data_IF_695223881154
#
_entry.id   IF_695223881154
#
_cell.length_a   1.000
_cell.length_b   1.000
_cell.length_c   1.000
_cell.angle_alpha   90.00
_cell.angle_beta   90.00
_cell.angle_gamma   90.00
#
_symmetry.space_group_name_H-M   'P 1'
#
loop_
_entity.id
_entity.type
_entity.pdbx_description
1 polymer ?
#
# COMPACT_ATOMS: atom_id res chain seq x y z
N UNK A 1 -0.83 18.76 -27.69
CA UNK A 1 -0.41 19.37 -26.14
C UNK A 1 -0.65 17.84 -25.48
N UNK A 2 -0.06 17.44 -25.19
CA UNK A 2 0.07 16.36 -23.13
C UNK A 2 1.56 16.35 -22.93
N UNK A 3 1.73 17.34 -21.95
CA UNK A 3 3.28 17.12 -21.48
C UNK A 3 3.32 15.79 -19.91
N UNK A 4 4.48 15.21 -19.91
CA UNK A 4 4.71 14.72 -18.45
C UNK A 4 5.52 13.46 -18.39
N UNK A 5 6.12 13.22 -19.36
CA UNK A 5 7.06 11.93 -18.74
C UNK A 5 7.76 12.44 -18.49
N UNK A 6 8.30 12.01 -16.96
CA UNK A 6 9.70 11.49 -16.24
C UNK A 6 9.13 11.35 -14.61
N UNK A 7 9.27 9.64 -14.48
CA UNK A 7 9.28 9.44 -13.21
C UNK A 7 10.57 9.27 -13.31
N UNK A 8 11.65 9.73 -12.92
CA UNK A 8 12.98 9.44 -13.23
C UNK A 8 13.59 8.51 -12.24
N UNK A 9 13.95 7.61 -12.11
CA UNK A 9 15.42 6.39 -11.71
C UNK A 9 14.64 5.71 -10.78
N UNK A 10 14.28 4.46 -11.37
CA UNK A 10 15.04 3.59 -10.57
C UNK A 10 15.74 2.81 -11.50
N UNK A 11 16.77 2.19 -11.45
CA UNK A 11 17.70 1.68 -12.00
C UNK A 11 17.22 -0.13 -12.32
N UNK A 12 17.15 0.02 -13.43
CA UNK A 12 16.57 -1.51 -14.31
C UNK A 12 17.58 -2.48 -14.03
N UNK A 13 17.24 -3.53 -13.49
CA UNK A 13 17.86 -4.91 -13.05
C UNK A 13 17.31 -5.37 -14.36
N UNK A 14 18.45 -5.35 -15.32
CA UNK A 14 18.06 -6.04 -16.45
C UNK A 14 18.20 -7.23 -16.41
N UNK A 15 17.29 -8.09 -16.80
CA UNK A 15 16.62 -9.56 -16.60
C UNK A 15 15.73 -10.29 -16.14
N UNK A 16 14.12 -10.06 -16.77
CA UNK A 16 13.19 -10.86 -16.37
C UNK A 16 11.96 -9.68 -16.87
N UNK A 17 11.19 -9.73 -17.56
CA UNK A 17 10.13 -9.07 -18.13
C UNK A 17 9.07 -8.40 -16.92
N UNK A 18 9.52 -7.23 -16.27
CA UNK A 18 8.63 -6.50 -15.28
C UNK A 18 8.19 -5.44 -16.30
N UNK A 19 6.89 -5.16 -16.40
CA UNK A 19 6.20 -4.77 -17.05
C UNK A 19 6.52 -3.26 -16.51
N UNK A 20 6.60 -2.45 -17.81
CA UNK A 20 7.07 -0.82 -17.99
C UNK A 20 6.48 0.19 -17.23
N UNK A 21 5.31 -0.38 -16.97
CA UNK A 21 4.10 0.29 -16.51
C UNK A 21 3.74 -0.99 -15.13
N UNK A 22 3.50 0.32 -13.88
CA UNK A 22 2.46 -0.33 -12.73
C UNK A 22 1.03 0.28 -13.17
N UNK A 23 0.20 -1.19 -12.89
CA UNK A 23 -1.20 -1.05 -13.20
C UNK A 23 -1.68 0.77 -12.68
N UNK A 24 -2.74 1.08 -13.25
CA UNK A 24 -3.06 2.31 -12.79
C UNK A 24 -4.59 2.08 -12.12
N UNK A 25 -5.04 3.23 -11.06
CA UNK A 25 -6.33 2.73 -10.49
C UNK A 25 -5.96 2.00 -9.26
N UNK A 26 -5.25 1.09 -8.63
CA UNK A 26 -5.28 0.18 -7.64
C UNK A 26 -5.47 1.00 -6.47
N UNK A 27 -6.42 0.35 -5.60
CA UNK A 27 -6.63 0.99 -3.95
C UNK A 27 -6.25 0.42 -3.23
N UNK A 28 -5.13 1.36 -2.75
CA UNK A 28 -4.03 1.04 -1.84
C UNK A 28 -4.39 1.27 -0.49
N UNK A 29 -4.07 1.00 0.97
CA UNK A 29 -4.62 0.89 1.96
C UNK A 29 -2.93 0.95 2.84
N UNK A 30 -2.61 1.99 3.33
CA UNK A 30 -1.35 1.85 3.87
C UNK A 30 -1.37 2.18 5.55
N UNK A 31 -0.89 1.04 5.79
CA UNK A 31 -0.27 1.09 7.47
C UNK A 31 0.80 1.40 8.19
N UNK A 32 1.15 2.40 9.12
CA UNK A 32 2.26 2.82 9.69
C UNK A 32 1.85 3.87 10.42
N UNK A 33 2.23 3.16 11.62
CA UNK A 33 2.81 4.58 13.21
C UNK A 33 3.62 5.87 13.01
N UNK A 34 4.43 5.37 11.81
CA UNK A 34 5.20 6.73 11.52
C UNK A 34 4.62 7.62 10.65
N UNK A 35 3.89 8.78 11.09
CA UNK A 35 2.81 9.80 9.74
C UNK A 35 4.04 10.40 8.93
N UNK A 36 5.35 10.48 9.00
CA UNK A 36 6.11 10.67 7.93
C UNK A 36 6.35 9.17 6.57
N UNK A 37 6.18 8.12 7.35
CA UNK A 37 6.14 7.14 6.12
C UNK A 37 4.83 7.30 5.83
N UNK A 38 3.55 7.33 6.03
CA UNK A 38 2.19 7.94 5.74
C UNK A 38 2.49 8.56 4.26
N UNK A 39 3.12 9.99 4.87
CA UNK A 39 2.97 11.08 3.78
C UNK A 39 3.81 10.81 2.98
N UNK A 40 4.81 10.18 3.03
CA UNK A 40 6.35 9.47 2.04
C UNK A 40 5.16 8.51 1.11
N UNK A 41 4.72 7.93 1.35
CA UNK A 41 4.32 6.12 0.61
C UNK A 41 3.27 6.42 -0.17
N UNK A 42 2.16 8.15 0.40
CA UNK A 42 1.18 8.23 -0.19
C UNK A 42 1.22 9.03 -1.35
N UNK A 43 2.21 10.09 -1.48
CA UNK A 43 3.39 10.90 -2.26
C UNK A 43 3.30 10.02 -3.56
N UNK A 44 4.20 9.30 -3.25
CA UNK A 44 4.97 8.35 -3.85
C UNK A 44 3.63 7.35 -5.02
N UNK A 45 2.68 6.34 -4.22
CA UNK A 45 1.57 6.05 -4.96
C UNK A 45 0.82 6.89 -5.77
N UNK A 46 0.40 7.84 -5.43
CA UNK A 46 -0.45 8.81 -5.91
C UNK A 46 0.68 9.47 -7.23
N UNK A 47 1.97 9.07 -7.53
CA UNK A 47 2.64 9.24 -9.06
C UNK A 47 2.22 8.10 -9.59
N UNK A 48 2.09 6.79 -9.28
CA UNK A 48 1.57 5.92 -9.88
C UNK A 48 0.06 5.62 -10.19
N UNK A 49 -0.49 6.89 -9.98
CA UNK A 49 -1.83 6.78 -10.44
C UNK A 49 -2.77 5.99 -9.53
N UNK A 50 -2.42 5.58 -7.95
CA UNK A 50 -3.01 4.85 -7.18
C UNK A 50 -4.19 5.21 -6.31
N UNK A 51 -5.09 4.92 -6.12
CA UNK A 51 -5.74 5.54 -4.74
C UNK A 51 -5.60 4.95 -3.77
N UNK A 52 -5.06 6.51 -3.01
CA UNK A 52 -4.41 5.76 -1.86
C UNK A 52 -5.06 6.18 -0.22
N UNK A 53 -5.43 5.02 0.14
CA UNK A 53 -6.25 5.53 1.69
C UNK A 53 -4.86 5.01 2.82
N UNK A 54 -4.38 5.98 4.03
CA UNK A 54 -3.16 5.86 4.79
C UNK A 54 -4.29 6.24 6.15
N UNK A 55 -3.91 5.01 6.73
CA UNK A 55 -3.66 5.33 8.57
C UNK A 55 -3.01 4.74 9.57
N UNK A 56 -2.63 5.62 11.16
CA UNK A 56 -1.96 5.01 11.51
C UNK A 56 -2.50 4.31 12.72
N UNK A 57 -1.42 2.90 12.47
CA UNK A 57 -2.08 1.43 13.36
C UNK A 57 -2.91 1.13 12.88
N UNK A 58 -3.03 -0.34 12.87
CA UNK A 58 -3.09 -1.71 12.63
C UNK A 58 -4.73 -1.78 13.10
N UNK A 59 -5.17 -0.97 14.27
CA UNK A 59 -6.30 -1.68 14.40
C UNK A 59 -7.21 -0.60 13.49
N UNK A 60 -6.66 0.73 13.37
CA UNK A 60 -7.67 1.26 12.20
C UNK A 60 -7.80 0.74 10.76
N UNK A 61 -6.47 0.41 10.77
CA UNK A 61 -6.34 -0.19 9.34
C UNK A 61 -7.37 -1.33 9.09
N UNK A 62 -7.51 -2.05 10.54
CA UNK A 62 -8.03 -3.32 10.24
C UNK A 62 -9.74 -3.24 10.69
N UNK A 63 -10.49 -1.85 11.13
CA UNK A 63 -11.26 -1.47 10.88
C UNK A 63 -11.79 -1.50 10.25
N UNK A 64 -10.84 -0.07 8.82
CA UNK A 64 -11.23 0.52 7.76
C UNK A 64 -11.68 -0.51 6.81
N UNK A 65 -10.71 -1.93 6.65
CA UNK A 65 -11.19 -3.47 6.36
C UNK A 65 -12.77 -4.02 6.17
N UNK A 66 -12.71 -4.30 7.77
CA UNK A 66 -14.28 -4.44 7.99
C UNK A 66 -15.42 -3.91 7.27
N UNK A 67 -15.16 -2.44 7.10
CA UNK A 67 -16.20 -1.80 7.09
C UNK A 67 -15.98 -1.79 5.74
N UNK A 68 -15.02 -1.89 4.87
CA UNK A 68 -15.55 -2.13 3.31
C UNK A 68 -14.47 -3.31 2.41
N UNK A 69 -15.08 -4.29 2.98
CA UNK A 69 -14.32 -5.47 2.59
C UNK A 69 -13.66 -5.53 1.12
N UNK A 70 -14.58 -4.86 0.15
CA UNK A 70 -13.95 -4.86 -1.67
C UNK A 70 -13.13 -2.94 -1.61
N UNK A 71 -13.18 -2.96 -1.25
CA UNK A 71 -12.49 -1.09 -0.72
C UNK A 71 -11.32 -0.93 -1.28
N UNK A 72 -10.50 -2.32 -1.28
CA UNK A 72 -8.76 -2.18 -1.22
C UNK A 72 -8.50 -3.07 -1.95
N UNK A 73 -7.40 -3.18 -2.60
CA UNK A 73 -6.89 -3.73 -4.23
C UNK A 73 -5.70 -4.81 -3.44
N UNK A 74 -4.50 -3.94 -2.23
CA UNK A 74 -3.67 -4.64 -1.62
C UNK A 74 -3.57 -3.71 -0.17
N UNK A 75 -2.65 -4.23 1.12
CA UNK A 75 -2.29 -3.32 1.88
C UNK A 75 -0.74 -3.52 1.96
N UNK A 76 -0.57 -2.38 2.55
CA UNK A 76 0.89 -2.06 2.62
C UNK A 76 1.29 -1.82 4.21
N UNK A 77 1.62 -2.82 4.77
CA UNK A 77 1.94 -2.90 6.04
C UNK A 77 3.78 -2.29 6.58
N UNK A 78 3.97 -1.68 7.83
CA UNK A 78 5.08 -1.99 8.58
C UNK A 78 5.19 -3.42 9.44
N UNK A 79 6.38 -3.45 9.72
CA UNK A 79 5.83 -4.96 10.55
C UNK A 79 6.14 -4.09 12.26
N UNK A 80 6.93 -3.24 12.43
CA UNK A 80 6.74 -2.53 13.95
C UNK A 80 6.09 -1.35 14.07
N UNK A 81 4.57 -1.95 14.39
CA UNK A 81 3.49 -1.15 14.92
C UNK A 81 3.58 -0.90 16.58
N UNK A 82 3.56 -0.06 17.32
CA UNK A 82 3.56 0.05 18.92
C UNK A 82 2.13 -0.73 19.09
N UNK A 83 0.82 -0.27 18.52
CA UNK A 83 -0.18 -1.20 18.64
C UNK A 83 -0.46 -2.84 18.59
N UNK A 84 -0.43 -3.04 17.14
CA UNK A 84 -0.50 -4.51 16.71
C UNK A 84 1.09 -4.46 16.07
N UNK A 85 1.38 -6.17 16.17
CA UNK A 85 2.55 -6.56 14.78
C UNK A 85 1.44 -6.37 13.71
N UNK A 86 2.60 -6.11 12.21
CA UNK A 86 1.89 -5.97 11.15
C UNK A 86 1.50 -7.14 10.46
N UNK A 87 2.18 -8.21 11.23
CA UNK A 87 1.85 -10.02 11.11
C UNK A 87 0.47 -10.61 11.60
N UNK A 88 0.25 -9.70 12.48
CA UNK A 88 -1.36 -9.98 13.10
C UNK A 88 -2.44 -9.75 12.49
N UNK A 89 -1.89 -8.13 11.88
CA UNK A 89 -2.90 -7.59 10.97
C UNK A 89 -2.99 -8.66 9.66
N UNK A 90 -2.16 -8.92 9.10
CA UNK A 90 -1.97 -10.22 8.17
C UNK A 90 -2.71 -11.20 8.64
N UNK A 91 -2.77 -11.82 9.82
CA UNK A 91 -3.30 -13.22 10.04
C UNK A 91 -5.23 -12.58 10.24
N UNK A 92 -5.53 -11.53 10.71
CA UNK A 92 -6.53 -10.97 10.56
C UNK A 92 -7.06 -11.16 8.87
N UNK A 93 -6.05 -10.61 8.49
CA UNK A 93 -6.76 -10.43 6.69
C UNK A 93 -6.90 -11.66 6.23
N UNK A 94 -6.21 -12.54 6.45
CA UNK A 94 -5.98 -14.05 5.80
C UNK A 94 -7.08 -14.65 6.13
N UNK A 95 -7.71 -14.59 7.36
CA UNK A 95 -8.63 -15.31 8.15
C UNK A 95 -10.17 -14.81 7.60
N UNK A 96 -10.25 -13.30 7.43
CA UNK A 96 -11.34 -12.62 6.71
C UNK A 96 -11.97 -12.56 5.72
N UNK A 97 -10.87 -12.24 4.51
CA UNK A 97 -10.22 -11.48 3.25
C UNK A 97 -9.63 -12.49 2.88
N UNK A 98 -10.04 -12.02 1.34
CA UNK A 98 -8.79 -12.75 0.01
C UNK A 98 -8.64 -11.48 -0.27
N UNK A 99 -6.97 -10.79 0.40
CA UNK A 99 -6.92 -9.69 0.25
C UNK A 99 -4.98 -9.44 0.51
N UNK A 100 -4.52 -9.27 -0.96
CA UNK A 100 -2.83 -9.46 -1.03
C UNK A 100 -2.24 -8.31 0.50
N UNK A 101 -1.33 -8.89 1.37
CA UNK A 101 -0.43 -7.88 1.69
C UNK A 101 0.90 -7.86 2.12
N UNK A 102 1.45 -6.50 1.82
CA UNK A 102 3.14 -6.61 1.70
C UNK A 102 3.11 -6.07 3.07
N UNK A 103 4.14 -6.44 3.96
CA UNK A 103 4.47 -6.04 5.15
C UNK A 103 6.00 -6.00 5.13
N UNK A 104 6.25 -4.60 5.43
CA UNK A 104 8.07 -4.36 5.04
C UNK A 104 8.66 -3.93 6.43
#
# INVERSE_FOLDING_TARGET
>A
MLPGSSCSSWKSVAGAGVPEKFPAGLRVLVVDDDPTCLVMLEKMLKKCNYEVTTCNGAEVGLSLLRENKSGFDIVLSDVYMSDMDGFKLLEHIGLEMDLPVSVS
#
